data_IF_049521877252
#
_entry.id   IF_049521877252
#
_cell.length_a   1.000
_cell.length_b   1.000
_cell.length_c   1.000
_cell.angle_alpha   90.00
_cell.angle_beta   90.00
_cell.angle_gamma   90.00
#
_symmetry.space_group_name_H-M   'P 1'
#
loop_
_entity.id
_entity.type
_entity.pdbx_description
1 polymer ?
#
# COMPACT_ATOMS: atom_id res chain seq x y z
N UNK A 1 -15.16 6.67 31.91
CA UNK A 1 -15.72 6.01 31.99
C UNK A 1 -16.97 6.03 30.66
N UNK A 2 -17.46 5.82 29.67
CA UNK A 2 -17.34 4.52 29.33
C UNK A 2 -16.32 4.87 27.77
N UNK A 3 -15.18 4.09 27.56
CA UNK A 3 -14.76 4.30 26.09
C UNK A 3 -15.20 2.85 26.02
N UNK A 4 -15.19 2.41 24.70
CA UNK A 4 -14.96 0.74 24.61
C UNK A 4 -15.70 0.83 22.91
N UNK A 5 -14.56 0.09 22.07
CA UNK A 5 -14.89 -0.85 20.86
C UNK A 5 -15.87 0.04 20.06
N UNK A 6 -15.23 0.54 18.46
CA UNK A 6 -15.51 0.58 17.57
C UNK A 6 -14.03 -0.19 16.54
N UNK A 7 -14.36 -1.25 16.71
CA UNK A 7 -13.20 -2.05 16.34
C UNK A 7 -13.45 -4.05 15.89
N UNK A 8 -15.24 -3.82 15.37
CA UNK A 8 -15.90 -5.10 15.40
C UNK A 8 -16.69 -5.16 14.66
N UNK A 9 -16.86 -5.01 13.66
CA UNK A 9 -18.26 -4.43 12.14
C UNK A 9 -18.09 -4.73 11.04
N UNK A 10 -16.89 -5.36 10.58
CA UNK A 10 -17.10 -5.37 9.01
C UNK A 10 -16.57 -7.01 8.53
N UNK A 11 -17.58 -8.04 8.78
CA UNK A 11 -17.58 -9.08 8.20
C UNK A 11 -18.39 -10.22 8.02
N UNK A 12 -19.71 -9.07 7.70
CA UNK A 12 -20.86 -9.72 7.40
C UNK A 12 -21.76 -8.98 6.11
N UNK A 13 -21.61 -8.43 5.11
CA UNK A 13 -22.12 -8.43 3.91
C UNK A 13 -21.81 -8.62 2.50
N UNK A 14 -20.63 -9.81 2.57
CA UNK A 14 -20.57 -10.50 1.50
C UNK A 14 -21.02 -11.88 0.90
N UNK A 15 -22.01 -12.36 1.36
CA UNK A 15 -22.54 -13.73 1.06
C UNK A 15 -23.33 -13.54 -0.26
N UNK A 16 -24.29 -12.19 -0.46
CA UNK A 16 -25.22 -12.17 -1.52
C UNK A 16 -24.45 -11.95 -2.84
N UNK A 17 -23.07 -11.69 -3.11
CA UNK A 17 -22.46 -11.17 -4.21
C UNK A 17 -21.83 -11.96 -4.84
N UNK A 18 -21.07 -13.12 -4.58
CA UNK A 18 -20.60 -14.11 -4.80
C UNK A 18 -21.90 -15.46 -5.48
N UNK A 19 -22.29 -15.14 -5.38
CA UNK A 19 -23.40 -16.55 -5.75
C UNK A 19 -24.01 -16.19 -7.72
N UNK A 20 -23.29 -15.04 -7.77
CA UNK A 20 -23.94 -13.99 -9.36
C UNK A 20 -22.99 -14.33 -10.34
N UNK A 21 -21.77 -14.79 -9.41
CA UNK A 21 -20.09 -14.66 -10.16
C UNK A 21 -19.54 -15.84 -11.09
N UNK A 22 -20.07 -16.94 -10.50
CA UNK A 22 -20.28 -18.36 -10.83
C UNK A 22 -20.63 -18.85 -12.50
N UNK A 23 -22.04 -18.06 -12.53
CA UNK A 23 -22.13 -17.66 -13.58
C UNK A 23 -21.81 -17.52 -14.93
N UNK A 24 -20.90 -16.51 -14.84
CA UNK A 24 -20.43 -15.75 -16.05
C UNK A 24 -18.89 -15.96 -16.19
N UNK A 25 -18.14 -16.95 -15.47
CA UNK A 25 -16.48 -17.61 -15.82
C UNK A 25 -16.88 -18.87 -16.93
N UNK A 26 -17.95 -19.49 -16.42
CA UNK A 26 -18.13 -20.74 -17.40
C UNK A 26 -18.29 -20.62 -18.75
N UNK A 27 -18.87 -19.31 -19.18
CA UNK A 27 -19.37 -19.42 -20.85
C UNK A 27 -17.96 -18.74 -21.32
N UNK A 28 -17.01 -18.52 -21.10
CA UNK A 28 -16.07 -17.74 -22.09
C UNK A 28 -14.60 -18.57 -22.54
N UNK A 29 -14.03 -19.22 -21.29
CA UNK A 29 -12.87 -19.81 -21.85
C UNK A 29 -12.53 -21.04 -22.18
N UNK A 30 -13.24 -21.62 -22.82
CA UNK A 30 -13.43 -23.24 -23.84
C UNK A 30 -12.39 -22.89 -24.70
N UNK A 31 -10.55 -23.35 -24.67
CA UNK A 31 -9.67 -23.68 -25.46
C UNK A 31 -8.52 -23.92 -24.84
N UNK A 32 -7.47 -24.74 -25.01
CA UNK A 32 -6.26 -24.89 -24.78
C UNK A 32 -5.98 -25.74 -23.30
N UNK A 33 -5.79 -26.99 -24.06
CA UNK A 33 -5.37 -27.85 -22.27
C UNK A 33 -3.38 -27.66 -22.70
N UNK A 34 -2.84 -27.52 -21.78
CA UNK A 34 -1.54 -28.00 -21.50
C UNK A 34 -1.44 -28.94 -20.72
N UNK A 35 -1.16 -30.17 -20.29
CA UNK A 35 -0.91 -30.56 -18.49
C UNK A 35 0.72 -30.59 -18.18
N UNK A 36 0.66 -29.96 -17.63
CA UNK A 36 2.08 -29.98 -16.64
C UNK A 36 1.44 -29.50 -15.54
N UNK A 37 1.30 -30.29 -14.25
CA UNK A 37 1.15 -30.21 -13.39
C UNK A 37 2.42 -29.32 -12.21
N UNK A 38 1.80 -28.28 -12.10
CA UNK A 38 3.01 -27.50 -11.04
C UNK A 38 1.78 -28.07 -9.74
N UNK A 39 2.10 -28.67 -8.96
CA UNK A 39 2.01 -28.53 -7.26
C UNK A 39 2.43 -27.60 -6.25
N UNK A 40 2.13 -26.49 -6.88
CA UNK A 40 2.47 -25.46 -5.91
C UNK A 40 1.38 -25.13 -5.32
N UNK A 41 1.17 -25.72 -3.90
CA UNK A 41 -0.36 -25.16 -2.94
C UNK A 41 0.67 -23.93 -2.51
N UNK A 42 -0.20 -22.67 -2.22
CA UNK A 42 0.13 -21.37 -1.31
C UNK A 42 0.71 -22.13 -0.48
N UNK A 43 1.90 -21.46 0.31
CA UNK A 43 2.45 -21.33 1.35
C UNK A 43 0.96 -21.04 2.72
N UNK A 44 0.96 -21.67 3.33
CA UNK A 44 -0.04 -20.83 4.51
C UNK A 44 1.01 -21.32 6.02
N UNK A 45 0.69 -20.24 6.82
CA UNK A 45 1.03 -20.60 7.74
C UNK A 45 1.35 -19.16 9.08
N UNK A 46 1.29 -19.13 9.99
CA UNK A 46 1.95 -17.75 10.98
C UNK A 46 2.46 -18.47 11.97
N UNK A 47 3.65 -18.34 12.38
CA UNK A 47 4.30 -18.33 13.68
C UNK A 47 3.73 -17.85 15.00
N UNK A 48 4.20 -18.73 15.84
CA UNK A 48 3.99 -18.28 17.49
C UNK A 48 4.95 -17.14 17.63
N UNK A 49 4.25 -15.77 18.19
CA UNK A 49 5.27 -14.43 18.30
C UNK A 49 6.33 -14.73 19.62
N UNK A 50 7.37 -14.40 19.40
CA UNK A 50 8.71 -14.55 19.90
C UNK A 50 8.89 -13.69 20.67
N UNK A 51 8.81 -13.42 22.78
CA UNK A 51 9.27 -12.34 23.23
C UNK A 51 10.71 -12.27 23.21
N UNK A 52 11.78 -12.43 22.97
CA UNK A 52 12.98 -12.78 22.80
C UNK A 52 13.35 -11.48 21.10
N UNK A 53 13.11 -9.84 21.86
CA UNK A 53 13.63 -9.14 20.23
C UNK A 53 15.31 -9.06 20.46
N UNK A 54 15.80 -9.06 19.05
CA UNK A 54 16.82 -8.83 18.68
C UNK A 54 17.08 -7.44 18.76
N UNK A 55 16.53 -6.51 19.02
CA UNK A 55 16.38 -5.19 19.33
C UNK A 55 15.84 -4.80 20.25
N UNK A 56 16.05 -3.33 20.75
CA UNK A 56 15.91 -2.28 21.84
C UNK A 56 15.40 -1.07 20.95
N UNK A 57 13.51 -0.84 21.42
CA UNK A 57 13.01 -0.07 21.15
C UNK A 57 13.30 1.57 21.50
N UNK A 58 13.86 2.38 20.91
CA UNK A 58 14.05 3.63 20.95
C UNK A 58 12.87 4.25 20.70
N UNK A 59 12.19 5.06 21.05
CA UNK A 59 11.08 6.19 21.43
C UNK A 59 12.10 7.74 20.86
N UNK A 60 11.37 8.24 19.44
CA UNK A 60 12.37 8.94 18.74
C UNK A 60 11.24 10.81 18.86
N UNK A 61 10.18 10.32 18.42
CA UNK A 61 9.48 11.11 17.86
C UNK A 61 8.12 10.81 18.27
N UNK A 62 7.03 12.07 18.11
CA UNK A 62 5.85 11.56 18.20
C UNK A 62 5.22 12.37 17.06
N UNK A 63 3.67 11.70 16.52
CA UNK A 63 3.10 12.28 15.03
C UNK A 63 1.58 12.51 15.09
N UNK A 64 1.46 13.01 14.83
CA UNK A 64 -0.80 12.84 14.35
C UNK A 64 -1.26 12.21 13.49
N UNK A 65 -0.90 10.72 13.67
CA UNK A 65 -2.02 9.67 12.82
C UNK A 65 -0.64 9.87 11.76
N UNK A 66 0.71 9.46 11.65
CA UNK A 66 1.45 9.14 10.82
C UNK A 66 0.83 8.24 9.72
N UNK A 67 1.11 8.43 8.48
CA UNK A 67 0.62 7.32 7.69
C UNK A 67 1.94 6.65 6.96
N UNK A 68 3.09 7.42 6.24
CA UNK A 68 4.16 6.86 5.69
C UNK A 68 5.19 8.02 6.14
N UNK A 69 6.77 7.01 5.68
CA UNK A 69 7.72 7.90 6.13
C UNK A 69 8.66 7.79 5.33
N UNK A 70 9.75 8.33 4.65
CA UNK A 70 10.70 8.60 3.68
C UNK A 70 12.15 8.88 3.70
N UNK A 71 13.07 8.35 4.45
CA UNK A 71 14.02 9.34 4.53
C UNK A 71 15.06 10.14 3.18
N UNK A 72 15.40 11.28 3.76
CA UNK A 72 16.31 11.90 2.50
C UNK A 72 17.73 11.32 2.52
N UNK A 73 18.62 11.81 1.50
CA UNK A 73 20.05 11.30 1.59
C UNK A 73 20.43 12.09 2.80
N UNK A 74 20.50 12.78 3.31
CA UNK A 74 20.99 13.62 4.56
C UNK A 74 20.73 12.93 6.27
N UNK A 75 19.44 12.38 6.44
CA UNK A 75 19.48 11.65 7.00
C UNK A 75 17.89 12.07 7.39
N UNK A 76 17.59 13.06 6.76
CA UNK A 76 15.82 14.25 7.40
C UNK A 76 14.98 12.95 6.94
N UNK A 77 13.91 12.80 7.69
CA UNK A 77 12.58 11.97 7.31
C UNK A 77 11.80 12.43 7.07
N UNK A 78 11.24 12.47 5.97
CA UNK A 78 9.87 12.56 5.60
C UNK A 78 8.32 12.29 6.03
N UNK A 79 7.58 12.68 7.11
CA UNK A 79 6.65 11.67 7.66
C UNK A 79 5.04 12.51 6.80
N UNK A 80 4.38 11.61 6.46
CA UNK A 80 3.07 11.99 5.57
C UNK A 80 2.03 11.74 7.32
N UNK A 81 1.44 12.83 7.22
CA UNK A 81 0.46 12.69 8.51
C UNK A 81 -1.22 12.44 7.88
N UNK A 82 -2.38 11.74 8.33
CA UNK A 82 -3.64 11.77 7.85
C UNK A 82 -4.45 12.92 7.30
N UNK A 83 -3.96 13.74 8.09
CA UNK A 83 -4.83 14.92 7.71
C UNK A 83 -4.51 16.41 6.61
N UNK A 84 -3.51 15.55 6.21
CA UNK A 84 -2.53 16.26 5.08
C UNK A 84 -1.60 17.21 5.47
N UNK A 85 -0.69 16.58 6.29
CA UNK A 85 0.20 17.82 7.15
C UNK A 85 1.43 16.81 6.34
N UNK A 86 2.56 17.60 5.75
CA UNK A 86 4.07 16.51 5.84
C UNK A 86 5.12 17.54 7.11
N UNK A 87 5.53 16.30 7.73
CA UNK A 87 6.70 16.91 8.71
C UNK A 87 8.26 16.53 7.81
N UNK A 88 8.78 17.28 8.57
CA UNK A 88 10.34 16.49 8.39
C UNK A 88 10.89 16.50 9.63
N UNK A 89 11.09 14.94 10.18
CA UNK A 89 12.01 15.08 11.23
C UNK A 89 13.43 15.10 10.88
N UNK A 90 14.44 15.82 11.65
CA UNK A 90 16.12 16.19 11.78
C UNK A 90 16.50 14.97 12.57
N UNK A 91 17.93 14.95 12.56
CA UNK A 91 18.24 14.00 12.95
C UNK A 91 18.74 14.55 14.23
N UNK A 92 19.03 15.94 14.45
CA UNK A 92 18.93 16.53 15.92
C UNK A 92 17.44 16.85 16.69
N UNK A 93 16.30 16.02 16.17
CA UNK A 93 15.18 15.68 16.75
C UNK A 93 14.33 17.06 16.64
N UNK A 94 14.88 17.91 15.80
CA UNK A 94 13.84 19.19 15.54
C UNK A 94 12.75 18.77 14.42
N UNK A 95 11.70 19.01 14.74
CA UNK A 95 10.65 19.13 13.50
C UNK A 95 9.66 20.49 12.50
N UNK A 96 10.14 19.94 11.76
CA UNK A 96 9.44 21.08 10.63
C UNK A 96 8.58 20.69 9.65
N UNK A 97 7.66 21.55 8.94
CA UNK A 97 6.38 21.37 8.66
C UNK A 97 6.29 21.99 7.41
N UNK A 98 6.21 21.04 6.08
CA UNK A 98 5.89 21.75 4.78
C UNK A 98 4.52 22.17 4.52
N UNK A 99 4.61 23.55 3.62
CA UNK A 99 3.52 24.23 3.29
C UNK A 99 3.31 23.66 1.37
N UNK A 100 1.77 24.21 1.09
CA UNK A 100 1.41 23.97 0.08
C UNK A 100 1.22 22.95 -0.50
N UNK A 101 0.80 22.04 0.78
CA UNK A 101 0.15 20.14 0.00
C UNK A 101 -0.77 20.46 -0.64
N UNK A 102 -1.64 19.44 -1.67
CA UNK A 102 -2.87 19.32 -1.79
C UNK A 102 -4.00 19.49 -0.63
N UNK A 103 -5.27 19.81 -1.19
CA UNK A 103 -6.33 19.38 -0.40
C UNK A 103 -6.30 17.77 -0.41
N UNK A 104 -6.38 17.39 0.71
CA UNK A 104 -6.77 16.15 1.17
C UNK A 104 -7.83 15.58 2.21
N UNK A 105 -8.59 15.12 1.41
CA UNK A 105 -10.21 14.03 2.08
C UNK A 105 -9.80 12.59 3.12
N UNK A 106 -9.53 13.36 4.54
CA UNK A 106 -9.03 12.46 5.58
C UNK A 106 -10.65 11.60 5.70
N UNK A 107 -10.92 10.58 5.31
CA UNK A 107 -11.83 9.92 5.74
C UNK A 107 -11.52 8.49 5.74
N UNK A 108 -12.26 7.68 6.71
CA UNK A 108 -12.03 6.08 6.79
C UNK A 108 -10.31 5.73 6.75
N UNK A 109 -9.77 5.13 5.57
CA UNK A 109 -8.68 5.04 5.42
C UNK A 109 -7.74 5.88 4.49
N UNK A 110 -8.64 7.04 4.11
CA UNK A 110 -8.10 7.89 3.23
C UNK A 110 -7.10 9.26 4.24
N UNK A 111 -6.55 9.53 3.03
CA UNK A 111 -5.85 10.99 3.72
C UNK A 111 -4.54 11.75 2.91
N UNK A 112 -3.36 11.90 3.72
CA UNK A 112 -2.29 11.96 2.83
C UNK A 112 -1.77 10.10 3.10
N UNK A 113 -1.27 9.74 2.21
CA UNK A 113 -1.31 8.32 2.41
C UNK A 113 0.04 7.78 1.89
N UNK A 114 0.95 7.84 1.38
CA UNK A 114 2.23 7.37 0.77
C UNK A 114 3.23 8.72 0.72
N UNK A 115 4.36 8.54 0.75
CA UNK A 115 5.34 9.78 -0.03
C UNK A 115 6.72 8.88 -0.55
N UNK A 116 7.48 9.58 -1.34
CA UNK A 116 8.70 8.96 -2.18
C UNK A 116 9.14 10.09 -2.80
N UNK A 117 10.92 10.18 -2.12
CA UNK A 117 11.88 11.03 -2.55
C UNK A 117 11.85 10.46 -4.16
N UNK A 118 12.07 10.97 -5.16
CA UNK A 118 12.51 10.49 -6.49
C UNK A 118 13.83 10.21 -6.31
N UNK A 119 14.35 8.77 -7.05
CA UNK A 119 15.79 8.22 -7.12
C UNK A 119 16.65 8.80 -7.27
N UNK A 120 16.89 10.24 -7.95
CA UNK A 120 17.76 11.23 -8.17
C UNK A 120 17.37 12.56 -7.28
N UNK A 121 16.58 12.08 -5.80
CA UNK A 121 16.50 13.39 -5.26
C UNK A 121 17.81 14.96 -5.06
N UNK A 122 18.81 13.61 -4.82
CA UNK A 122 19.87 15.43 -4.58
C UNK A 122 19.70 16.00 -5.84
N UNK A 123 19.89 15.60 -6.65
CA UNK A 123 19.77 16.70 -7.89
C UNK A 123 18.57 17.28 -8.29
N UNK A 124 17.54 16.80 -8.61
CA UNK A 124 16.27 17.76 -8.45
C UNK A 124 15.05 17.44 -7.50
N UNK A 125 15.64 17.62 -6.26
CA UNK A 125 14.02 17.58 -4.99
C UNK A 125 12.92 17.12 -5.31
N UNK A 126 12.72 16.36 -6.18
CA UNK A 126 11.54 15.79 -6.04
C UNK A 126 11.28 15.15 -5.38
N UNK A 127 9.82 15.00 -4.55
CA UNK A 127 8.62 14.16 -4.03
C UNK A 127 7.80 14.38 -4.60
N UNK A 128 7.25 12.59 -4.33
CA UNK A 128 5.92 11.87 -4.54
C UNK A 128 5.09 11.54 -3.41
N UNK A 129 3.99 12.54 -4.06
CA UNK A 129 3.12 12.17 -2.63
C UNK A 129 1.73 11.54 -3.10
N UNK A 130 1.04 10.39 -2.28
CA UNK A 130 -0.29 9.98 -2.70
C UNK A 130 -1.24 10.48 -1.29
N UNK A 131 -2.26 10.65 -2.05
CA UNK A 131 -3.67 11.61 -0.95
C UNK A 131 -4.93 11.25 -1.85
N UNK A 132 -5.69 11.54 -0.84
CA UNK A 132 -7.34 11.02 -1.33
C UNK A 132 -7.90 12.39 -1.43
N UNK A 133 -8.53 12.27 -2.74
CA UNK A 133 -10.00 13.65 -3.62
C UNK A 133 -11.10 12.91 -3.47
N UNK A 134 -11.95 14.24 -3.32
CA UNK A 134 -13.36 13.67 -3.54
C UNK A 134 -13.89 14.62 -4.98
N UNK A 135 -15.15 14.05 -6.17
CA UNK A 135 -15.68 15.03 -6.97
C UNK A 135 -15.62 15.84 -6.16
N UNK A 136 -16.59 16.11 -4.79
CA UNK A 136 -17.49 17.18 -3.95
C UNK A 136 -16.67 17.80 -3.92
N UNK A 137 -15.33 17.95 -2.96
CA UNK A 137 -14.22 18.97 -3.05
C UNK A 137 -13.38 19.30 -4.81
N UNK A 138 -13.63 18.86 -5.26
CA UNK A 138 -13.03 19.13 -6.81
C UNK A 138 -14.38 20.00 -6.96
N UNK A 139 -15.36 20.22 -7.66
CA UNK A 139 -16.32 21.08 -7.38
C UNK A 139 -16.86 21.73 -6.62
N UNK A 140 -16.69 21.72 -5.37
CA UNK A 140 -16.22 22.96 -4.78
C UNK A 140 -15.43 24.19 -4.72
N UNK A 141 -14.21 23.30 -5.20
CA UNK A 141 -13.38 24.47 -6.02
C UNK A 141 -13.39 25.11 -7.05
N UNK A 142 -13.47 24.28 -8.39
CA UNK A 142 -14.40 24.95 -9.11
C UNK A 142 -14.99 26.05 -9.11
N UNK A 143 -16.35 25.35 -8.36
CA UNK A 143 -17.29 27.00 -7.99
C UNK A 143 -16.46 28.58 -7.04
N UNK A 144 -15.67 27.90 -6.28
CA UNK A 144 -14.96 29.18 -5.26
C UNK A 144 -13.96 29.43 -6.28
N UNK A 145 -13.57 29.31 -7.65
CA UNK A 145 -12.86 29.85 -8.55
C UNK A 145 -13.73 30.39 -9.36
N UNK A 146 -14.55 30.19 -9.79
CA UNK A 146 -15.64 30.78 -10.56
C UNK A 146 -16.22 31.98 -9.92
N UNK A 147 -16.37 32.08 -8.68
CA UNK A 147 -16.87 32.81 -7.64
C UNK A 147 -18.75 32.76 -7.56
N UNK A 148 -18.47 31.05 -7.71
CA UNK A 148 -19.89 30.38 -7.29
C UNK A 148 -20.77 30.44 -6.03
N UNK A 149 -21.10 30.61 -5.87
CA UNK A 149 -22.26 29.78 -4.34
C UNK A 149 -21.81 27.92 -4.48
N UNK A 150 -21.02 27.47 -3.05
CA UNK A 150 -21.15 26.35 -2.68
C UNK A 150 -22.22 26.01 -2.04
N UNK A 151 -23.27 26.43 -1.58
CA UNK A 151 -24.21 25.89 -1.46
C UNK A 151 -25.40 25.09 -2.13
N UNK A 152 -25.21 25.46 -3.29
CA UNK A 152 -26.37 24.55 -4.73
C UNK A 152 -25.85 23.10 -4.56
N UNK A 153 -24.48 22.90 -4.09
CA UNK A 153 -23.34 21.50 -4.01
C UNK A 153 -23.76 20.33 -2.95
N UNK A 154 -24.82 21.16 -2.28
CA UNK A 154 -25.36 20.30 -1.02
C UNK A 154 -26.50 19.19 -1.75
N UNK A 155 -27.17 18.87 -2.43
CA UNK A 155 -27.81 18.14 -2.91
C UNK A 155 -27.49 17.16 -3.77
N UNK A 156 -26.75 16.89 -4.27
CA UNK A 156 -26.38 15.39 -5.15
C UNK A 156 -25.10 14.80 -4.84
N UNK A 157 -24.12 15.30 -4.21
CA UNK A 157 -22.66 14.43 -4.29
C UNK A 157 -22.74 13.52 -3.27
N UNK A 158 -22.86 12.03 -3.88
CA UNK A 158 -22.27 10.99 -3.25
C UNK A 158 -20.81 11.15 -3.32
N UNK A 159 -20.57 11.15 -2.26
CA UNK A 159 -19.19 11.71 -1.72
C UNK A 159 -17.80 10.62 -1.83
N UNK A 160 -17.93 10.44 -3.92
CA UNK A 160 -17.22 9.44 -5.02
C UNK A 160 -15.64 10.03 -4.26
N UNK A 161 -14.77 9.34 -4.10
CA UNK A 161 -13.76 9.83 -3.95
C UNK A 161 -12.63 8.33 -4.67
N UNK A 162 -10.92 8.68 -4.55
CA UNK A 162 -10.13 8.07 -5.09
C UNK A 162 -8.83 8.67 -4.71
N UNK A 163 -7.78 7.36 -4.90
CA UNK A 163 -6.46 8.21 -4.54
C UNK A 163 -5.86 8.65 -5.81
N UNK A 164 -4.77 9.78 -5.40
CA UNK A 164 -3.99 10.91 -6.59
C UNK A 164 -2.63 10.72 -6.47
N UNK A 165 -2.26 10.73 -7.12
CA UNK A 165 -0.69 10.92 -7.14
C UNK A 165 -0.03 12.20 -7.92
N UNK A 166 0.66 13.11 -7.11
CA UNK A 166 1.49 14.24 -7.98
C UNK A 166 3.11 13.99 -7.46
N UNK A 167 3.67 14.86 -8.05
CA UNK A 167 4.70 14.97 -7.54
C UNK A 167 4.86 16.62 -7.39
N UNK A 168 6.02 17.31 -6.19
CA UNK A 168 6.40 18.57 -6.67
C UNK A 168 8.22 18.64 -6.09
N UNK A 169 8.59 19.64 -6.04
CA UNK A 169 9.64 20.11 -5.94
C UNK A 169 9.64 20.43 -4.18
N UNK A 170 10.39 19.70 -3.36
CA UNK A 170 10.82 19.65 -1.99
C UNK A 170 11.57 21.04 -2.03
N UNK A 171 11.23 22.28 -1.37
CA UNK A 171 11.88 23.33 -1.30
C UNK A 171 11.91 23.54 0.17
N UNK A 172 12.77 23.36 0.51
CA UNK A 172 13.44 23.56 2.59
C UNK A 172 13.72 24.98 2.91
N UNK A 173 13.58 25.38 4.08
CA UNK A 173 13.68 26.77 4.40
C UNK A 173 14.82 26.96 5.72
N UNK A 174 15.39 27.64 6.26
CA UNK A 174 16.49 27.73 6.85
C UNK A 174 15.88 27.79 8.53
N UNK A 175 14.53 27.25 8.74
CA UNK A 175 13.72 26.94 10.02
C UNK A 175 13.61 25.55 9.95
N UNK A 176 14.28 24.75 8.95
CA UNK A 176 13.77 23.18 9.33
C UNK A 176 12.55 23.00 8.78
N UNK A 177 11.10 23.83 7.99
CA UNK A 177 10.87 23.34 7.46
C UNK A 177 10.83 23.79 5.74
N UNK A 178 9.20 23.93 5.52
CA UNK A 178 9.69 24.37 3.41
C UNK A 178 8.15 24.49 2.96
N UNK A 179 8.61 24.13 1.74
CA UNK A 179 6.98 23.67 1.20
C UNK A 179 7.18 22.95 -0.19
N UNK A 180 6.15 22.81 -1.14
CA UNK A 180 5.82 21.89 -2.54
C UNK A 180 6.01 23.33 -3.21
N UNK A 181 6.60 22.82 -4.35
CA UNK A 181 6.70 23.88 -5.27
C UNK A 181 6.44 22.86 -6.85
N UNK A 182 5.87 23.75 -7.53
CA UNK A 182 5.35 23.10 -9.00
C UNK A 182 4.14 21.53 -8.55
N UNK A 183 3.36 21.85 -7.21
CA UNK A 183 3.00 20.40 -7.56
C UNK A 183 1.84 20.33 -8.65
N UNK A 184 2.12 19.01 -9.51
CA UNK A 184 1.24 18.43 -10.72
C UNK A 184 1.15 16.85 -10.12
N UNK A 185 -0.39 16.86 -10.34
CA UNK A 185 -0.80 15.78 -10.26
C UNK A 185 -0.53 14.68 -11.49
N UNK A 186 -0.15 13.54 -12.04
CA UNK A 186 0.49 12.50 -12.28
C UNK A 186 -0.44 11.18 -12.19
N UNK A 187 -1.16 10.81 -11.54
CA UNK A 187 -1.96 9.52 -11.42
C UNK A 187 -3.62 9.64 -10.61
N UNK A 188 -4.75 9.52 -11.28
CA UNK A 188 -5.74 9.12 -10.49
C UNK A 188 -6.08 7.70 -10.63
N UNK A 189 -6.94 7.42 -9.57
CA UNK A 189 -7.97 6.25 -9.31
C UNK A 189 -8.94 6.23 -10.25
N UNK A 190 -9.86 5.99 -10.98
CA UNK A 190 -10.79 6.55 -11.87
C UNK A 190 -11.14 4.76 -12.28
N UNK A 191 -12.57 4.75 -12.20
CA UNK A 191 -13.28 5.75 -11.38
C UNK A 191 -13.28 6.06 -10.14
N UNK A 192 -13.66 7.63 -9.68
CA UNK A 192 -13.69 7.84 -7.96
C UNK A 192 -15.13 6.61 -7.41
N UNK A 193 -15.15 6.33 -6.61
CA UNK A 193 -16.65 5.55 -6.25
C UNK A 193 -16.81 5.66 -4.50
N UNK A 194 -18.32 6.01 -4.66
CA UNK A 194 -18.29 6.05 -2.78
C UNK A 194 -17.73 5.13 -1.89
N UNK A 195 -17.61 5.62 -0.49
CA UNK A 195 -17.03 4.82 0.44
C UNK A 195 -15.59 5.25 0.64
N UNK A 196 -14.78 5.18 1.90
CA UNK A 196 -13.43 5.26 2.73
C UNK A 196 -12.64 4.55 2.24
N UNK A 197 -12.49 3.61 2.11
CA UNK A 197 -11.71 2.03 2.24
C UNK A 197 -10.54 1.36 1.04
N UNK A 198 -9.99 0.62 0.95
CA UNK A 198 -9.22 0.46 0.28
C UNK A 198 -8.57 0.62 -1.03
N UNK A 199 -8.55 2.06 -0.55
CA UNK A 199 -7.69 3.00 -1.55
C UNK A 199 -5.77 2.34 -2.61
N UNK A 200 -5.19 1.79 -1.84
CA UNK A 200 -4.34 1.32 -2.01
C UNK A 200 -2.98 2.60 -1.54
N UNK A 201 -2.77 3.08 -3.34
CA UNK A 201 -1.82 4.09 -3.19
C UNK A 201 -0.56 4.23 -2.41
N UNK A 202 -0.29 3.08 -2.33
CA UNK A 202 1.71 2.68 -1.82
C UNK A 202 2.35 3.20 -3.25
N UNK A 203 3.50 3.77 -3.52
CA UNK A 203 4.49 4.24 -4.61
C UNK A 203 5.81 3.16 -4.13
N UNK A 204 6.33 2.67 -5.18
CA UNK A 204 7.61 2.82 -5.15
C UNK A 204 8.41 3.20 -6.25
N UNK A 205 9.71 3.17 -6.51
CA UNK A 205 10.69 3.48 -7.46
C UNK A 205 11.20 2.28 -8.17
N UNK A 206 10.73 2.07 -9.41
CA UNK A 206 11.91 1.12 -9.85
C UNK A 206 13.03 1.14 -10.16
N UNK A 207 14.23 0.39 -10.96
CA UNK A 207 15.51 0.56 -11.07
C UNK A 207 15.56 1.66 -12.18
N UNK A 208 14.68 1.28 -12.67
CA UNK A 208 14.27 2.05 -14.32
C UNK A 208 14.17 3.62 -14.12
N UNK A 209 13.47 3.86 -12.87
CA UNK A 209 13.10 5.10 -12.25
C UNK A 209 11.70 5.22 -12.93
N UNK A 210 11.33 4.65 -13.46
CA UNK A 210 9.39 4.35 -13.63
C UNK A 210 9.18 4.46 -12.00
N UNK A 211 7.28 4.82 -12.00
CA UNK A 211 7.05 4.35 -10.73
C UNK A 211 5.67 3.65 -10.72
N UNK A 212 5.51 2.61 -10.07
CA UNK A 212 4.92 1.67 -9.57
C UNK A 212 3.65 2.28 -8.50
N UNK A 213 2.64 2.28 -9.11
CA UNK A 213 1.49 2.20 -7.84
C UNK A 213 0.77 1.42 -7.96
N UNK A 214 0.27 1.15 -6.74
CA UNK A 214 -0.96 0.14 -6.06
C UNK A 214 -2.01 0.96 -5.99
N UNK A 215 -3.03 0.20 -6.18
CA UNK A 215 -4.59 0.76 -6.71
C UNK A 215 -5.65 -0.10 -6.10
N UNK A 216 -6.23 -0.07 -5.00
CA UNK A 216 -7.30 -0.97 -4.10
C UNK A 216 -8.71 -0.75 -5.20
N UNK A 217 -9.10 -2.00 -4.88
CA UNK A 217 -10.78 -2.68 -5.64
C UNK A 217 -11.91 -0.85 -5.02
N UNK A 218 -11.40 -0.65 -3.85
CA UNK A 218 -12.75 0.65 -3.13
C UNK A 218 -13.90 -0.29 -3.42
N UNK A 219 -13.44 -1.34 -1.89
CA UNK A 219 -14.47 -2.35 -1.78
C UNK A 219 -15.96 -2.53 -3.15
N UNK A 220 -15.47 -2.53 -4.59
CA UNK A 220 -15.76 -3.02 -5.41
C UNK A 220 -15.33 -4.00 -6.17
N UNK A 221 -15.85 -5.60 -5.61
CA UNK A 221 -14.64 -6.57 -5.91
C UNK A 221 -14.76 -6.61 -7.50
N UNK A 222 -15.58 -6.93 -8.11
CA UNK A 222 -15.62 -6.99 -9.51
C UNK A 222 -14.87 -6.24 -10.30
N UNK A 223 -14.44 -4.66 -10.18
CA UNK A 223 -13.56 -3.81 -10.42
C UNK A 223 -12.32 -4.20 -10.59
N UNK A 224 -11.54 -5.02 -9.81
CA UNK A 224 -10.17 -5.70 -9.58
C UNK A 224 -10.47 -6.46 -10.95
N UNK A 225 -11.61 -7.32 -11.51
CA UNK A 225 -11.05 -7.80 -12.66
C UNK A 225 -11.35 -6.53 -14.15
N UNK A 226 -12.16 -5.27 -13.83
CA UNK A 226 -12.73 -5.25 -15.24
C UNK A 226 -10.78 -4.22 -15.87
N UNK A 227 -10.58 -4.51 -16.86
CA UNK A 227 -9.01 -3.98 -17.17
C UNK A 227 -9.64 -2.45 -18.17
N UNK A 228 -10.87 -2.11 -18.00
CA UNK A 228 -11.03 -0.67 -18.48
C UNK A 228 -10.86 0.38 -17.44
N UNK A 229 -10.76 -0.15 -16.17
CA UNK A 229 -10.62 0.86 -14.99
C UNK A 229 -9.42 0.40 -14.21
N UNK A 230 -8.67 1.22 -13.06
CA UNK A 230 -7.56 0.94 -12.48
C UNK A 230 -7.92 0.58 -11.37
N UNK A 231 -9.26 0.12 -10.76
CA UNK A 231 -9.16 -0.11 -9.60
C UNK A 231 -9.19 -1.39 -9.21
N UNK A 232 -8.23 -1.77 -8.00
CA UNK A 232 -8.07 -3.17 -7.64
C UNK A 232 -6.79 -4.43 -8.84
N UNK A 233 -5.51 -2.48 -9.01
CA UNK A 233 -4.36 -3.11 -9.85
C UNK A 233 -3.66 -2.31 -9.00
N UNK A 234 -2.24 -2.92 -9.82
CA UNK A 234 -0.82 -2.29 -10.04
C UNK A 234 -0.62 -1.79 -11.17
N UNK A 235 -0.25 -0.59 -11.33
CA UNK A 235 -0.24 0.15 -12.68
C UNK A 235 1.51 0.70 -12.37
N UNK A 236 1.86 0.99 -13.50
CA UNK A 236 3.36 1.17 -14.00
C UNK A 236 3.20 2.56 -14.67
N UNK A 237 3.78 3.97 -14.34
CA UNK A 237 3.97 4.78 -15.05
C UNK A 237 5.34 5.24 -15.09
N UNK A 238 5.91 6.03 -15.91
CA UNK A 238 6.84 6.98 -16.00
C UNK A 238 6.96 8.11 -14.35
N UNK A 239 8.10 8.13 -14.34
CA UNK A 239 8.18 9.64 -13.17
C UNK A 239 7.66 10.78 -13.70
N UNK A 240 7.29 11.01 -14.54
CA UNK A 240 6.11 12.25 -14.97
C UNK A 240 4.79 12.54 -15.70
N UNK A 241 4.58 10.68 -15.49
CA UNK A 241 3.07 10.09 -15.82
C UNK A 241 2.70 9.56 -16.89
N UNK A 242 3.64 9.58 -17.63
CA UNK A 242 3.82 9.06 -19.03
C UNK A 242 3.17 7.66 -18.78
N UNK A 243 2.95 6.38 -20.16
CA UNK A 243 2.87 5.09 -20.07
C UNK A 243 4.13 4.74 -20.38
N UNK A 244 4.88 3.90 -19.75
CA UNK A 244 6.11 3.37 -20.60
C UNK A 244 5.57 1.75 -21.75
N UNK A 245 6.38 2.29 -22.85
CA UNK A 245 6.14 1.38 -24.12
C UNK A 245 5.85 0.30 -23.91
N UNK A 246 6.62 -0.35 -22.65
CA UNK A 246 7.31 -1.79 -22.82
C UNK A 246 5.68 -2.57 -21.54
N UNK A 247 4.60 -1.35 -21.42
CA UNK A 247 3.59 -1.79 -20.16
C UNK A 247 2.88 -3.52 -21.33
N UNK A 248 2.38 -3.85 -20.11
CA UNK A 248 1.59 -5.56 -20.77
C UNK A 248 0.71 -5.01 -21.92
N UNK A 249 -0.45 -3.91 -21.45
CA UNK A 249 -1.32 -3.98 -21.98
C UNK A 249 -1.57 -2.27 -22.80
N UNK A 250 -0.60 -2.15 -23.21
CA UNK A 250 0.07 -0.69 -23.89
C UNK A 250 -1.14 -0.68 -25.63
N UNK A 251 -1.43 0.09 -25.48
CA UNK A 251 -2.05 0.59 -27.07
C UNK A 251 -3.56 0.44 -26.99
N UNK A 252 -4.23 -0.20 -25.69
CA UNK A 252 -5.73 -0.31 -25.72
C UNK A 252 -6.70 0.47 -25.01
N UNK A 253 -6.04 1.50 -24.11
CA UNK A 253 -6.85 2.64 -23.43
C UNK A 253 -6.13 3.30 -22.39
N UNK A 254 -6.36 4.66 -22.38
CA UNK A 254 -5.22 5.31 -21.54
C UNK A 254 -5.11 4.87 -19.91
N UNK A 255 -6.54 3.84 -19.62
CA UNK A 255 -6.55 3.44 -18.23
C UNK A 255 -5.60 2.21 -18.80
N UNK A 256 -6.38 1.60 -19.40
CA UNK A 256 -5.94 0.16 -19.37
C UNK A 256 -4.50 0.07 -19.79
N UNK A 257 -3.83 0.90 -20.05
CA UNK A 257 -2.45 1.14 -20.41
C UNK A 257 -1.06 1.26 -19.41
N UNK A 258 -1.83 1.80 -18.16
CA UNK A 258 -1.46 1.61 -17.11
C UNK A 258 -0.93 0.19 -16.87
N UNK A 259 -2.10 -0.38 -16.44
CA UNK A 259 -1.61 -1.45 -15.79
C UNK A 259 -0.66 -2.10 -15.81
N UNK A 260 -0.29 -3.14 -14.91
CA UNK A 260 0.88 -3.75 -14.82
C UNK A 260 0.52 -5.12 -14.39
N UNK A 261 -0.82 -5.39 -13.48
CA UNK A 261 -1.41 -6.36 -13.09
C UNK A 261 -2.70 -6.33 -12.53
N UNK A 262 -3.30 -7.18 -12.59
CA UNK A 262 -5.23 -6.81 -12.25
C UNK A 262 -5.43 -7.90 -10.92
N UNK A 263 -6.36 -8.05 -10.41
CA UNK A 263 -7.27 -8.76 -9.40
C UNK A 263 -6.43 -8.81 -8.10
N UNK A 264 -6.50 -7.61 -7.55
CA UNK A 264 -5.85 -7.32 -6.24
C UNK A 264 -7.10 -6.88 -5.24
N UNK A 265 -7.15 -6.77 -4.07
CA UNK A 265 -8.15 -6.06 -3.34
C UNK A 265 -8.00 -4.77 -2.89
N UNK A 266 -6.64 -5.05 -1.66
CA UNK A 266 -6.15 -3.87 -0.94
C UNK A 266 -4.82 -3.56 -0.82
N UNK A 267 -3.88 -3.67 -1.78
CA UNK A 267 -2.37 -3.88 -1.40
C UNK A 267 -2.19 -2.46 -0.85
N UNK A 268 -1.34 -2.62 0.30
CA UNK A 268 -1.02 -1.99 1.10
C UNK A 268 0.77 -1.39 0.98
N UNK A 269 1.38 -2.57 0.80
CA UNK A 269 3.03 -2.47 0.81
C UNK A 269 3.60 -3.11 -0.34
N UNK A 270 4.45 -2.14 -0.68
CA UNK A 270 5.25 -2.67 -2.36
C UNK A 270 6.70 -2.10 -2.58
N UNK A 271 7.71 -3.44 -2.48
CA UNK A 271 9.01 -2.44 -2.30
C UNK A 271 9.88 -3.88 -3.40
N UNK A 272 10.59 -2.82 -4.26
CA UNK A 272 11.51 -4.13 -4.71
C UNK A 272 12.27 -4.52 -4.29
N UNK A 273 12.38 -5.97 -4.63
CA UNK A 273 14.09 -6.96 -3.71
C UNK A 273 15.19 -6.55 -4.24
N UNK A 274 15.65 -6.78 -3.46
CA UNK A 274 17.68 -6.34 -3.59
C UNK A 274 17.82 -7.46 -5.07
N UNK A 275 17.27 -7.66 -5.29
CA UNK A 275 17.12 -8.76 -7.28
C UNK A 275 16.52 -8.26 -7.94
N UNK A 276 15.77 -6.77 -7.95
CA UNK A 276 14.85 -6.12 -9.14
C UNK A 276 13.96 -6.71 -9.07
N UNK A 277 13.15 -7.80 -8.09
CA UNK A 277 11.81 -8.23 -8.72
C UNK A 277 10.63 -7.00 -7.77
N UNK A 278 9.45 -6.59 -7.94
CA UNK A 278 8.72 -6.41 -7.29
C UNK A 278 7.73 -7.10 -6.46
N UNK A 279 8.05 -6.63 -4.72
CA UNK A 279 7.19 -7.81 -4.44
C UNK A 279 5.67 -6.97 -3.75
N UNK A 280 4.55 -6.98 -3.42
CA UNK A 280 3.30 -6.67 -2.63
C UNK A 280 2.73 -7.16 -1.76
N UNK A 281 2.40 -6.96 -0.58
CA UNK A 281 1.24 -7.10 0.59
C UNK A 281 0.04 -6.24 0.41
N UNK A 282 -1.08 -7.32 0.61
CA UNK A 282 -2.52 -6.96 0.31
C UNK A 282 -3.53 -7.86 1.40
N UNK A 283 -4.33 -6.54 2.26
CA UNK A 283 -5.54 -7.60 3.05
C UNK A 283 -6.27 -8.02 2.29
N UNK A 284 -6.70 -9.44 2.68
CA UNK A 284 -7.02 -10.23 2.00
C UNK A 284 -8.46 -10.00 2.16
N UNK A 285 -9.73 -10.93 2.30
CA UNK A 285 -10.59 -11.13 2.97
C UNK A 285 -11.58 -12.32 4.25
N UNK A 286 -11.26 -11.79 5.27
CA UNK A 286 -11.68 -12.86 6.60
C UNK A 286 -10.60 -14.00 6.82
N UNK A 287 -9.44 -12.99 6.38
CA UNK A 287 -7.74 -13.45 6.74
C UNK A 287 -7.37 -12.96 5.13
N UNK A 288 -6.77 -14.26 5.20
CA UNK A 288 -6.04 -14.53 3.92
C UNK A 288 -5.18 -13.34 3.04
N UNK A 289 -4.58 -12.63 4.29
CA UNK A 289 -3.61 -11.81 3.62
C UNK A 289 -2.76 -12.45 3.02
N UNK A 290 -1.91 -11.77 1.78
CA UNK A 290 -1.26 -12.06 1.09
C UNK A 290 0.25 -10.91 0.96
N UNK A 291 1.14 -12.41 0.53
CA UNK A 291 2.30 -11.68 0.15
C UNK A 291 2.94 -12.32 -1.06
N UNK A 292 2.77 -11.02 -2.27
CA UNK A 292 2.58 -11.74 -3.74
C UNK A 292 3.85 -11.39 -4.22
N UNK A 293 4.46 -11.94 -5.47
CA UNK A 293 5.56 -11.49 -6.29
C UNK A 293 5.31 -11.19 -7.36
N UNK A 294 5.06 -9.91 -7.92
CA UNK A 294 4.60 -9.54 -8.65
C UNK A 294 4.92 -9.87 -10.27
N UNK A 295 4.35 -9.75 -11.52
CA UNK A 295 4.81 -10.78 -12.13
C UNK A 295 3.91 -9.98 -13.51
N UNK A 296 4.65 -9.42 -14.41
CA UNK A 296 3.99 -8.15 -15.45
C UNK A 296 2.77 -9.55 -16.15
N UNK A 297 1.95 -8.60 -16.56
CA UNK A 297 1.01 -9.05 -17.14
C UNK A 297 -0.31 -9.69 -15.85
N UNK A 298 -0.47 -10.57 -14.87
CA UNK A 298 -0.54 -11.39 -14.27
C UNK A 298 -2.15 -10.79 -13.92
N UNK A 299 -2.67 -11.77 -13.51
CA UNK A 299 -3.83 -11.71 -12.92
C UNK A 299 -4.05 -12.53 -11.33
N UNK A 300 -3.86 -11.74 -10.14
CA UNK A 300 -4.05 -12.49 -8.88
C UNK A 300 -5.28 -12.93 -8.49
N UNK A 301 -6.53 -12.68 -8.99
CA UNK A 301 -7.77 -13.00 -9.10
C UNK A 301 -8.53 -12.99 -8.27
N UNK A 302 -8.17 -11.85 -7.29
CA UNK A 302 -9.70 -11.40 -6.46
C UNK A 302 -10.47 -10.48 -7.53
N UNK A 303 -11.60 -11.11 -7.00
CA UNK A 303 -12.09 -11.84 -5.82
C UNK A 303 -12.52 -13.54 -6.71
N UNK A 304 -12.99 -13.66 -7.43
CA UNK A 304 -12.63 -15.06 -7.73
C UNK A 304 -12.06 -15.98 -7.41
N UNK A 305 -10.68 -15.90 -6.81
CA UNK A 305 -10.06 -16.74 -5.73
C UNK A 305 -9.74 -15.88 -5.03
N UNK A 306 -9.93 -16.27 -3.51
CA UNK A 306 -9.73 -15.69 -2.51
C UNK A 306 -8.43 -16.68 -1.60
N UNK A 307 -6.92 -16.03 -0.95
CA UNK A 307 -6.63 -16.94 -0.26
C UNK A 307 -7.00 -16.75 1.69
N UNK A 308 -8.01 -17.35 1.79
CA UNK A 308 -8.99 -17.02 2.87
C UNK A 308 -8.63 -18.81 3.11
N UNK A 309 -8.47 -19.13 3.99
CA UNK A 309 -8.66 -20.81 4.09
C UNK A 309 -9.91 -21.93 3.69
N UNK A 310 -9.57 -22.48 2.44
CA UNK A 310 -10.55 -23.04 2.01
C UNK A 310 -10.85 -24.16 2.97
N UNK A 311 -11.95 -24.23 3.45
CA UNK A 311 -13.02 -25.25 4.34
C UNK A 311 -12.39 -26.37 4.38
N UNK A 312 -11.71 -26.94 5.60
CA UNK A 312 -11.43 -27.82 5.47
C UNK A 312 -12.11 -29.30 5.38
N UNK A 313 -13.36 -28.83 4.98
CA UNK A 313 -14.19 -30.19 5.18
C UNK A 313 -15.14 -30.12 3.73
N UNK A 314 -14.81 -29.77 2.67
CA UNK A 314 -15.46 -29.59 1.62
C UNK A 314 -15.04 -30.91 0.76
N UNK A 315 -15.99 -31.75 0.52
CA UNK A 315 -15.47 -33.06 -0.53
C UNK A 315 -15.84 -32.61 -1.88
N UNK A 316 -16.26 -31.41 -2.48
CA UNK A 316 -16.35 -31.01 -3.32
C UNK A 316 -14.84 -30.59 -4.06
N UNK A 317 -14.53 -30.97 -5.57
CA UNK A 317 -13.26 -30.89 -6.07
C UNK A 317 -13.46 -29.48 -6.44
N UNK A 318 -12.76 -28.36 -6.06
CA UNK A 318 -13.40 -26.91 -6.04
C UNK A 318 -12.28 -26.89 -7.40
N UNK A 319 -13.15 -26.15 -8.02
CA UNK A 319 -12.48 -25.71 -9.49
C UNK A 319 -11.21 -25.22 -9.45
N UNK A 320 -9.93 -25.66 -10.20
CA UNK A 320 -8.69 -25.36 -10.17
C UNK A 320 -9.03 -24.01 -11.01
N UNK A 321 -8.39 -22.98 -10.68
CA UNK A 321 -8.29 -21.43 -11.51
C UNK A 321 -6.63 -21.50 -11.79
N UNK A 322 -5.55 -22.20 -12.57
CA UNK A 322 -4.64 -21.89 -12.88
C UNK A 322 -4.41 -20.94 -13.47
N UNK A 323 -5.11 -20.00 -14.55
CA UNK A 323 -5.09 -18.86 -14.88
C UNK A 323 -5.01 -17.89 -14.18
N UNK A 324 -4.86 -18.18 -12.39
CA UNK A 324 -4.60 -16.71 -11.80
C UNK A 324 -3.30 -17.46 -11.09
N UNK A 325 -2.12 -15.77 -10.63
CA UNK A 325 -1.23 -16.48 -9.98
C UNK A 325 -1.52 -16.20 -8.83
N UNK A 326 -0.91 -17.38 -8.27
CA UNK A 326 -0.63 -17.40 -6.51
C UNK A 326 -0.08 -16.79 -5.45
N UNK A 327 -0.22 -16.44 -4.69
CA UNK A 327 0.63 -15.62 -3.96
C UNK A 327 1.46 -16.45 -3.45
N UNK A 328 2.61 -15.94 -2.88
CA UNK A 328 4.13 -16.74 -2.41
C UNK A 328 4.02 -17.31 -0.85
N UNK A 329 3.24 -16.90 -0.11
CA UNK A 329 2.33 -16.74 1.16
C UNK A 329 1.18 -16.36 1.45
N UNK A 330 0.34 -17.10 2.71
CA UNK A 330 -0.72 -16.01 3.03
C UNK A 330 -0.77 -16.38 4.35
N UNK A 331 -1.48 -15.49 4.63
CA UNK A 331 -2.06 -15.98 6.28
C UNK A 331 -3.63 -16.04 7.07
N UNK A 332 -3.31 -16.88 7.38
CA UNK A 332 -5.10 -17.52 7.80
C UNK A 332 -5.65 -16.69 8.79
N UNK A 333 -4.99 -16.19 9.67
CA UNK A 333 -5.32 -14.84 10.51
C UNK A 333 -4.76 -13.69 10.04
N UNK A 334 -5.65 -12.30 9.68
CA UNK A 334 -5.67 -11.24 9.44
C UNK A 334 -4.10 -10.84 10.38
N UNK A 335 -2.87 -10.26 9.57
CA UNK A 335 -2.47 -9.10 10.27
C UNK A 335 -2.65 -7.93 10.08
N UNK A 336 -3.49 -7.50 9.15
CA UNK A 336 -4.13 -6.72 7.85
C UNK A 336 -2.44 -5.45 7.94
N UNK A 337 -1.87 -6.05 7.17
CA UNK A 337 -0.37 -6.01 6.93
C UNK A 337 -0.50 -4.80 6.22
N UNK A 338 0.52 -3.94 5.93
CA UNK A 338 0.42 -2.40 6.24
C UNK A 338 1.50 -2.22 5.12
N UNK A 339 3.46 -1.74 5.54
CA UNK A 339 4.23 -1.52 4.63
C UNK A 339 5.10 -2.79 4.06
N UNK A 340 5.43 -2.63 3.33
CA UNK A 340 6.92 -3.54 2.56
C UNK A 340 8.24 -3.26 2.83
N UNK A 341 9.41 -3.12 3.70
CA UNK A 341 10.32 -3.02 3.01
C UNK A 341 11.67 -4.41 2.99
N UNK A 342 12.46 -4.02 1.78
CA UNK A 342 13.49 -5.34 2.07
C UNK A 342 14.61 -4.58 2.65
N UNK A 343 15.31 -5.47 3.82
CA UNK A 343 16.65 -4.62 4.40
C UNK A 343 17.91 -5.22 3.63
N UNK A 344 18.29 -3.66 3.64
CA UNK A 344 19.93 -4.27 2.59
C UNK A 344 21.21 -3.48 4.09
N UNK A 345 20.94 -3.10 4.85
CA UNK A 345 21.74 -2.66 6.09
C UNK A 345 22.94 -4.14 6.58
N UNK A 346 23.97 -3.32 7.12
CA UNK A 346 24.72 -4.30 7.62
C UNK A 346 24.76 -4.50 9.10
N UNK A 347 23.82 -3.16 9.80
CA UNK A 347 23.57 -3.41 11.43
C UNK A 347 22.90 -4.51 11.85
N UNK A 348 21.93 -4.96 11.50
CA UNK A 348 21.58 -6.52 11.33
C UNK A 348 21.89 -7.59 9.99
N UNK A 349 22.79 -8.20 10.41
CA UNK A 349 23.56 -8.99 9.13
C UNK A 349 22.91 -9.86 8.81
N UNK A 350 22.73 -11.09 9.49
CA UNK A 350 20.91 -12.00 9.88
C UNK A 350 19.46 -11.33 8.77
N UNK A 351 19.81 -9.87 8.58
CA UNK A 351 18.36 -9.74 7.91
C UNK A 351 18.41 -9.66 6.73
N UNK A 352 19.79 -9.03 6.09
CA UNK A 352 19.93 -8.88 4.70
C UNK A 352 19.24 -9.47 3.68
N UNK A 353 18.49 -9.35 3.04
CA UNK A 353 18.13 -9.76 1.81
C UNK A 353 16.49 -10.03 2.52
N UNK A 354 15.82 -10.05 3.74
CA UNK A 354 14.53 -10.17 4.42
C UNK A 354 13.85 -9.24 3.68
N UNK A 355 12.52 -9.34 4.18
CA UNK A 355 11.36 -8.22 3.98
C UNK A 355 10.74 -8.18 5.35
N UNK A 356 10.25 -7.21 5.23
CA UNK A 356 9.77 -6.34 7.11
C UNK A 356 8.18 -5.98 6.31
N UNK A 357 7.54 -6.50 6.82
CA UNK A 357 5.92 -6.22 7.15
C UNK A 357 5.56 -5.82 8.52
N UNK A 358 4.78 -4.29 8.76
CA UNK A 358 3.92 -3.94 9.89
C UNK A 358 2.09 -4.69 9.52
N UNK A 359 2.15 -4.98 11.03
CA UNK A 359 0.47 -5.20 11.24
C UNK A 359 -0.52 -4.25 11.84
N UNK A 360 -1.05 -3.61 11.06
CA UNK A 360 -2.25 -3.00 11.80
C UNK A 360 -2.69 -3.71 12.76
N UNK A 361 -3.79 -4.08 12.54
CA UNK A 361 -5.01 -4.72 13.46
C UNK A 361 -3.90 -6.00 14.47
N UNK A 362 -2.79 -7.02 13.81
CA UNK A 362 -2.02 -7.54 14.66
C UNK A 362 -1.45 -6.97 15.85
N UNK A 363 -0.62 -5.81 15.70
CA UNK A 363 0.50 -4.84 16.07
C UNK A 363 1.80 -5.77 15.85
N UNK A 364 1.61 -6.44 15.17
CA UNK A 364 3.19 -6.93 14.61
C UNK A 364 4.04 -6.79 13.81
N UNK A 365 5.86 -7.00 14.00
CA UNK A 365 6.40 -6.60 13.04
C UNK A 365 6.67 -8.21 12.62
N UNK A 366 6.70 -8.35 11.42
CA UNK A 366 6.90 -9.51 10.78
C UNK A 366 7.70 -9.53 9.92
N UNK A 367 9.14 -10.55 10.02
CA UNK A 367 9.91 -11.01 9.08
C UNK A 367 9.86 -12.60 8.46
N UNK A 368 9.98 -11.89 6.62
CA UNK A 368 9.95 -12.82 6.03
C UNK A 368 11.38 -13.12 5.47
N UNK A 369 11.47 -14.17 5.65
CA UNK A 369 12.75 -14.40 4.41
C UNK A 369 12.27 -15.46 3.22
N UNK A 370 13.22 -14.65 1.74
CA UNK A 370 12.88 -14.09 0.72
C UNK A 370 14.27 -14.85 0.08
N UNK A 371 14.24 -16.17 -0.57
CA UNK A 371 15.08 -16.89 -1.55
C UNK A 371 14.77 -17.06 -2.68
N UNK A 372 14.84 -16.35 -3.83
CA UNK A 372 14.08 -16.66 -5.24
C UNK A 372 13.09 -16.45 -4.80
N UNK A 373 12.32 -17.41 -5.50
CA UNK A 373 10.60 -17.36 -4.96
C UNK A 373 10.38 -18.21 -3.63
N UNK A 374 11.26 -19.09 -3.03
CA UNK A 374 11.06 -19.60 -1.59
C UNK A 374 10.47 -18.70 -0.88
N UNK A 375 9.79 -18.63 -0.05
CA UNK A 375 9.48 -17.69 1.29
C UNK A 375 8.96 -18.19 2.38
N UNK A 376 9.42 -17.49 3.55
CA UNK A 376 8.55 -18.26 5.25
C UNK A 376 8.78 -17.10 5.77
N UNK A 377 7.35 -17.26 6.64
CA UNK A 377 8.16 -16.70 7.82
C UNK A 377 8.99 -16.62 8.83
N UNK A 378 9.92 -15.45 9.04
CA UNK A 378 11.04 -16.24 10.25
C UNK A 378 10.88 -15.96 11.36
N UNK A 379 10.70 -14.60 11.51
CA UNK A 379 9.87 -14.16 12.66
C UNK A 379 8.83 -13.27 13.04
N UNK A 380 7.97 -13.06 14.01
CA UNK A 380 7.02 -12.10 14.49
C UNK A 380 7.34 -11.44 15.74
N UNK A 381 7.65 -10.08 15.95
CA UNK A 381 7.42 -9.78 17.18
C UNK A 381 6.06 -9.01 17.23
N UNK A 382 5.88 -9.04 18.73
CA UNK A 382 4.24 -8.12 19.38
C UNK A 382 5.33 -6.83 19.55
N UNK A 383 4.68 -5.64 18.91
CA UNK A 383 5.24 -3.89 19.10
C UNK A 383 4.21 -3.50 20.15
N UNK A 384 3.01 -4.14 20.76
CA UNK A 384 2.14 -3.22 21.32
C UNK A 384 1.59 -2.16 20.78
N UNK A 385 1.28 -2.09 19.34
CA UNK A 385 0.76 -0.75 18.67
C UNK A 385 0.68 -1.18 17.03
N UNK A 386 -0.33 -0.38 16.35
CA UNK A 386 -0.65 -0.82 15.41
C UNK A 386 0.71 -0.53 14.23
N UNK A 387 1.85 -1.55 13.55
CA UNK A 387 2.60 -0.97 12.60
C UNK A 387 2.13 -0.23 11.15
N UNK A 388 2.17 0.91 11.16
CA UNK A 388 1.82 1.27 9.97
C UNK A 388 3.00 1.53 8.90
N UNK A 389 4.37 2.03 9.23
CA UNK A 389 5.24 1.82 8.06
C UNK A 389 6.58 1.54 8.49
N UNK A 390 7.45 0.89 8.15
CA UNK A 390 9.20 0.46 8.38
C UNK A 390 9.65 0.82 7.32
N UNK A 391 10.75 1.58 7.47
CA UNK A 391 11.98 1.97 6.76
C UNK A 391 13.67 1.53 7.37
N UNK A 392 14.59 2.03 6.29
CA UNK A 392 15.94 1.37 7.14
C UNK A 392 16.49 3.30 6.71
N UNK A 393 17.14 3.04 8.10
CA UNK A 393 17.62 4.15 8.04
C UNK A 393 19.26 4.20 7.41
N UNK A 394 20.06 5.49 7.10
CA UNK A 394 21.43 5.35 6.70
C UNK A 394 22.41 4.77 7.52
N UNK A 395 21.86 4.58 8.84
CA UNK A 395 22.81 3.89 9.94
C UNK A 395 22.54 2.52 10.01
N UNK A 396 21.57 1.77 9.25
CA UNK A 396 21.17 0.52 8.97
C UNK A 396 19.71 -0.09 10.01
N UNK A 397 19.63 0.84 10.89
CA UNK A 397 18.63 0.74 11.78
C UNK A 397 17.45 0.61 11.32
N UNK A 398 16.31 -0.35 11.74
CA UNK A 398 14.96 -0.07 11.53
C UNK A 398 14.31 1.21 12.27
N UNK A 399 13.54 1.82 10.71
CA UNK A 399 12.89 2.58 11.86
C UNK A 399 11.03 2.44 11.73
N UNK A 400 10.34 2.76 12.86
CA UNK A 400 8.92 2.12 12.68
C UNK A 400 7.78 3.43 12.87
N UNK A 401 6.96 3.19 12.43
CA UNK A 401 5.72 4.34 12.63
C UNK A 401 4.66 3.75 12.78
N UNK A 402 4.21 4.24 14.56
CA UNK A 402 2.91 3.77 14.74
C UNK A 402 1.70 4.84 14.45
N UNK A 403 0.52 4.10 14.45
CA UNK A 403 -0.28 4.90 14.20
C UNK A 403 -1.72 4.21 15.20
N UNK A 404 -1.05 4.87 16.69
CA UNK A 404 -2.33 4.40 17.86
C UNK A 404 -3.22 5.62 17.67
N UNK A 405 -4.80 5.51 17.89
CA UNK A 405 -6.04 6.28 18.73
C UNK A 405 -5.10 7.17 19.70
N UNK A 406 -4.35 7.13 20.11
CA UNK A 406 -3.23 8.23 20.97
C UNK A 406 -2.64 8.76 20.68
N UNK A 407 -2.41 8.93 19.42
CA UNK A 407 -0.87 9.53 18.74
C UNK A 407 -0.34 8.96 18.43
N UNK A 408 0.67 8.79 16.92
CA UNK A 408 1.21 8.22 16.43
C UNK A 408 2.71 8.29 17.07
N UNK A 409 3.74 7.07 16.54
CA UNK A 409 5.48 7.33 17.50
C UNK A 409 6.62 6.92 16.19
N UNK A 410 7.24 7.81 16.53
CA UNK A 410 8.84 7.09 15.38
C UNK A 410 9.37 6.44 16.36
N UNK A 411 9.54 5.70 16.30
CA UNK A 411 10.77 4.48 16.71
C UNK A 411 11.59 4.24 16.18
N UNK A 412 12.91 3.86 16.66
CA UNK A 412 14.50 3.09 16.29
C UNK A 412 14.30 2.16 16.68
N UNK A 413 14.63 0.52 16.19
CA UNK A 413 15.32 -0.56 16.41
C UNK A 413 16.32 -0.32 16.10
N UNK A 414 16.93 -0.93 17.18
CA UNK A 414 19.10 -1.27 17.08
C UNK A 414 19.41 -2.42 18.15
N UNK A 415 20.82 -3.05 17.69
CA UNK A 415 20.96 -3.88 18.47
C UNK A 415 21.15 -3.73 19.85
N UNK A 416 20.93 -4.58 20.95
CA UNK A 416 21.43 -4.10 22.34
C UNK A 416 22.89 -3.81 22.15
N UNK A 417 23.18 -2.57 22.69
CA UNK A 417 24.33 -1.72 23.41
C UNK A 417 25.17 -0.71 22.34
N UNK A 418 24.29 -0.61 21.72
CA UNK A 418 24.28 0.63 20.61
C UNK A 418 23.30 1.74 20.84
#
# INVERSE_FOLDING_TARGET
MLGQLCLSAFLLSGCNVIKKYHKVVDEKFAAGRDESGDSSSVLQGQLTPVDRRPFIIHEIAQFNHPMAMSFLPDGTLLVAEKSGQLKLWHPDNKIGVIRNLPDVVSNGQGGLLDIAPHPDFEKNHLIYLSWTESEKLLKEKAALRNGESVDDLSGEDKSAMGAVIGRAELVCDNKGGGRLAGLSVIWRQEPKTEGDVNFGARMTFAPDKSLFISSGDRSQPAAAQDMSINLGKIVRITDIGRIPADNPFNGSSFLKSQIWTSGHRNPLGMAFSPDGRLWENEIGQNGGDKLNLIQKGANYGWPIVTAAAEPSSSTATMPTHPEFTKPKWSWSTSLVPSSLLFYTGNLFPEWKGNAFIGGLASQMLVRMEIKGDKVREADRWPMGHPVRDVAQGSDGALWVLYDDNKGGKLIRLAPPGR
#
